data_IF_643636833906
#
_entry.id   IF_643636833906
#
_cell.length_a   1.000
_cell.length_b   1.000
_cell.length_c   1.000
_cell.angle_alpha   90.00
_cell.angle_beta   90.00
_cell.angle_gamma   90.00
#
_symmetry.space_group_name_H-M   'P 1'
#
loop_
_entity.id
_entity.type
_entity.pdbx_description
1 polymer ?
#
# COMPACT_ATOMS: atom_id res chain seq x y z
N UNK A 1 -4.67 16.00 -0.14
CA UNK A 1 -5.28 15.13 -0.34
C UNK A 1 -6.28 14.92 -0.54
N UNK A 2 -6.31 13.47 -1.48
CA UNK A 2 -8.02 13.01 -1.93
C UNK A 2 -9.05 13.17 -0.63
N UNK A 3 -10.20 13.51 -1.25
CA UNK A 3 -11.37 13.76 -0.53
C UNK A 3 -11.85 12.05 -0.41
N UNK A 4 -11.51 11.03 -1.04
CA UNK A 4 -11.84 9.78 -0.79
C UNK A 4 -11.13 9.26 0.34
N UNK A 5 -9.68 9.88 0.41
CA UNK A 5 -8.62 9.95 1.33
C UNK A 5 -9.62 9.99 3.18
N UNK A 6 -9.76 11.39 3.16
CA UNK A 6 -10.31 12.09 3.82
C UNK A 6 -11.55 11.91 4.57
N UNK A 7 -12.06 11.54 3.44
CA UNK A 7 -13.97 10.83 4.11
C UNK A 7 -13.51 9.65 4.82
N UNK A 8 -12.56 8.62 4.37
CA UNK A 8 -12.37 7.48 5.04
C UNK A 8 -11.31 7.90 6.49
N UNK A 9 -10.61 8.52 6.65
CA UNK A 9 -10.60 9.13 7.85
C UNK A 9 -11.31 9.51 8.61
N UNK A 10 -12.36 9.95 7.98
CA UNK A 10 -13.78 10.96 9.08
C UNK A 10 -14.14 9.96 9.48
N UNK A 11 -14.84 9.14 8.90
CA UNK A 11 -15.64 7.62 9.39
C UNK A 11 -14.72 7.23 10.21
N UNK A 12 -13.40 6.81 10.31
CA UNK A 12 -12.78 6.14 11.27
C UNK A 12 -12.62 6.83 12.58
N UNK A 13 -12.37 8.21 12.70
CA UNK A 13 -12.48 8.90 13.60
C UNK A 13 -13.49 9.11 14.09
N UNK A 14 -14.93 8.71 13.93
CA UNK A 14 -16.48 8.81 14.37
C UNK A 14 -16.52 7.62 15.13
N UNK A 15 -15.83 6.51 14.80
CA UNK A 15 -16.18 5.49 15.56
C UNK A 15 -16.25 5.08 17.01
N UNK A 16 -16.69 4.32 18.23
CA UNK A 16 -16.67 4.18 19.59
C UNK A 16 -15.37 3.71 19.60
N UNK A 17 -14.72 3.66 20.60
CA UNK A 17 -13.34 3.49 21.43
C UNK A 17 -13.84 2.15 21.65
N UNK A 18 -12.56 1.48 21.02
CA UNK A 18 -12.01 0.10 21.18
C UNK A 18 -10.59 -0.24 20.55
N UNK A 19 -9.73 -1.35 21.16
CA UNK A 19 -8.55 -1.74 20.48
C UNK A 19 -8.77 -1.81 18.64
N UNK A 20 -9.92 -2.64 18.26
CA UNK A 20 -9.91 -2.59 17.06
C UNK A 20 -10.28 -1.56 16.59
N UNK A 21 -11.36 -0.69 16.80
CA UNK A 21 -11.20 0.68 16.17
C UNK A 21 -10.09 2.23 16.28
N UNK A 22 -9.34 1.64 17.05
CA UNK A 22 -7.69 2.43 17.55
C UNK A 22 -7.23 1.67 16.25
N UNK A 23 -6.52 0.57 16.10
CA UNK A 23 -6.14 0.42 14.53
C UNK A 23 -6.33 0.80 13.59
N UNK A 24 -8.04 0.66 12.96
CA UNK A 24 -8.63 1.54 12.34
C UNK A 24 -8.56 2.86 11.91
N UNK A 25 -8.18 3.45 12.80
CA UNK A 25 -7.67 5.38 12.80
C UNK A 25 -6.44 5.53 12.47
N UNK A 26 -5.37 4.57 12.65
CA UNK A 26 -3.93 4.79 12.39
C UNK A 26 -3.60 3.80 11.08
N UNK A 27 -4.24 2.67 10.52
CA UNK A 27 -4.22 2.08 9.48
C UNK A 27 -3.63 2.80 7.77
N UNK A 28 -3.30 4.05 7.95
CA UNK A 28 -2.71 5.15 6.63
C UNK A 28 -1.05 4.51 6.55
N UNK A 29 -0.71 4.70 5.99
CA UNK A 29 0.60 5.00 4.79
C UNK A 29 0.75 6.10 4.14
N UNK A 30 1.99 7.23 3.97
CA UNK A 30 1.84 8.11 2.89
C UNK A 30 3.28 7.41 2.48
N UNK A 31 3.71 7.13 1.05
CA UNK A 31 4.98 6.93 0.56
C UNK A 31 5.00 7.74 -0.34
N UNK A 32 6.30 7.18 -1.23
CA UNK A 32 6.62 7.61 -2.91
C UNK A 32 7.22 6.79 -3.48
N UNK A 33 5.76 6.53 -4.05
CA UNK A 33 5.88 4.99 -4.97
C UNK A 33 6.61 5.39 -6.21
N UNK A 34 7.92 3.82 -6.24
CA UNK A 34 8.72 4.52 -7.11
C UNK A 34 8.28 3.16 -8.27
N UNK A 35 7.55 2.25 -8.16
CA UNK A 35 7.37 1.01 -9.43
C UNK A 35 5.51 1.42 -9.17
N UNK A 36 4.77 0.80 -10.31
CA UNK A 36 3.53 0.00 -10.15
C UNK A 36 3.58 -1.33 -11.03
N UNK A 37 3.58 -2.18 -10.56
CA UNK A 37 3.55 -3.57 -11.12
C UNK A 37 2.55 -4.29 -11.08
N UNK A 38 1.72 -4.85 -12.34
CA UNK A 38 0.72 -6.17 -12.81
C UNK A 38 0.88 -7.01 -13.20
N UNK A 39 0.60 -7.78 -12.49
CA UNK A 39 0.13 -9.40 -13.63
C UNK A 39 -1.04 -9.64 -13.78
N UNK A 40 -0.74 -10.09 -15.28
CA UNK A 40 -2.22 -10.81 -15.95
C UNK A 40 -2.00 -12.04 -16.34
N UNK A 41 -2.20 -13.26 -15.42
CA UNK A 41 -2.07 -14.68 -15.80
C UNK A 41 -3.50 -15.10 -15.97
N UNK A 42 -3.38 -16.85 -16.49
CA UNK A 42 -4.32 -17.79 -16.21
C UNK A 42 -4.13 -18.80 -15.60
N UNK A 43 -4.85 -19.31 -14.40
CA UNK A 43 -4.22 -20.54 -13.84
C UNK A 43 -4.44 -21.46 -14.52
N UNK A 44 -4.11 -22.86 -14.21
CA UNK A 44 -4.38 -24.61 -14.66
C UNK A 44 -5.83 -24.61 -15.00
N UNK A 45 -6.46 -23.96 -14.25
CA UNK A 45 -7.98 -24.03 -14.58
C UNK A 45 -8.64 -22.86 -15.59
N UNK A 46 -8.19 -22.42 -16.31
CA UNK A 46 -8.26 -21.79 -17.14
C UNK A 46 -9.03 -19.79 -16.31
N UNK A 47 -8.90 -19.95 -15.18
CA UNK A 47 -9.65 -18.49 -14.54
C UNK A 47 -8.26 -17.60 -14.78
N UNK A 48 -8.39 -16.55 -14.67
CA UNK A 48 -7.89 -15.52 -14.71
C UNK A 48 -7.51 -15.10 -13.31
N UNK A 49 -6.33 -15.10 -13.22
CA UNK A 49 -5.44 -14.40 -11.73
C UNK A 49 -4.77 -13.08 -12.41
N UNK A 50 -5.16 -11.73 -11.78
CA UNK A 50 -4.24 -10.79 -11.75
C UNK A 50 -3.81 -10.07 -10.61
N UNK A 51 -3.11 -9.43 -10.30
CA UNK A 51 -2.60 -8.73 -9.18
C UNK A 51 -2.14 -7.41 -9.45
N UNK A 52 -2.03 -6.19 -8.60
CA UNK A 52 -1.62 -5.32 -8.84
C UNK A 52 -1.00 -4.74 -7.53
N UNK A 53 0.38 -4.05 -7.70
CA UNK A 53 1.12 -3.31 -6.43
C UNK A 53 2.00 -2.39 -6.34
N UNK A 54 1.27 -1.37 -5.59
CA UNK A 54 2.78 -0.37 -5.68
C UNK A 54 4.00 -1.09 -4.77
N UNK A 55 5.39 -0.25 -5.47
CA UNK A 55 6.69 -1.03 -4.58
C UNK A 55 7.36 1.25 -4.09
N UNK A 56 7.85 1.42 -3.10
CA UNK A 56 8.53 2.25 -2.09
C UNK A 56 9.84 1.40 -1.89
N UNK A 57 10.62 2.66 -1.86
CA UNK A 57 11.87 2.08 -1.10
C UNK A 57 12.26 2.78 0.16
N UNK A 58 12.59 2.76 1.23
CA UNK A 58 12.65 3.54 1.76
C UNK A 58 14.23 2.95 3.76
N UNK A 59 14.39 3.70 3.81
CA UNK A 59 15.76 3.77 4.92
C UNK A 59 15.31 3.73 6.36
N UNK A 60 15.52 2.83 6.77
CA UNK A 60 15.37 2.58 8.24
C UNK A 60 16.90 2.73 9.22
N UNK A 61 16.78 3.38 10.00
CA UNK A 61 17.86 3.51 10.79
C UNK A 61 17.30 3.35 12.27
N UNK A 62 17.66 2.59 13.03
CA UNK A 62 17.48 2.43 14.33
C UNK A 62 18.86 2.76 15.35
N UNK A 63 18.08 4.22 16.08
CA UNK A 63 19.32 4.41 17.04
C UNK A 63 18.75 3.72 18.60
N UNK A 64 19.60 3.09 19.14
CA UNK A 64 19.54 2.35 20.74
C UNK A 64 20.10 3.39 21.50
N UNK A 65 19.83 3.29 22.77
CA UNK A 65 20.55 4.53 23.68
C UNK A 65 21.01 3.62 24.97
N UNK A 66 22.09 3.29 24.94
CA UNK A 66 22.22 1.69 26.15
C UNK A 66 22.16 2.59 27.70
N UNK A 67 21.78 2.00 28.61
CA UNK A 67 22.02 2.58 30.08
C UNK A 67 23.25 3.53 30.84
N UNK A 68 24.06 3.88 29.77
CA UNK A 68 25.15 4.77 29.90
C UNK A 68 24.88 6.12 29.34
N UNK A 69 23.80 6.02 28.40
CA UNK A 69 23.31 6.89 27.55
C UNK A 69 23.82 7.48 26.23
N UNK A 70 24.94 6.26 25.82
CA UNK A 70 25.57 5.88 24.57
C UNK A 70 24.94 5.66 23.08
N UNK A 71 25.05 6.31 22.50
CA UNK A 71 23.83 6.40 21.08
C UNK A 71 24.64 5.11 20.44
N UNK A 72 24.25 3.94 19.61
CA UNK A 72 24.59 3.09 18.93
C UNK A 72 23.42 3.49 17.78
N UNK A 73 24.33 3.80 16.55
CA UNK A 73 23.70 4.15 15.34
C UNK A 73 23.65 2.73 14.55
N UNK A 74 22.21 1.89 14.47
CA UNK A 74 22.48 0.97 13.52
C UNK A 74 22.61 1.60 12.20
N UNK A 75 23.27 0.39 11.03
CA UNK A 75 23.71 0.83 9.65
C UNK A 75 21.79 1.00 9.02
N UNK A 76 22.10 1.82 8.22
CA UNK A 76 20.86 2.33 7.92
C UNK A 76 20.74 1.53 6.89
N UNK A 77 19.65 0.51 6.77
CA UNK A 77 19.29 -0.23 6.05
C UNK A 77 18.00 0.03 5.25
N UNK A 78 18.18 0.08 3.46
CA UNK A 78 17.13 -0.13 2.64
C UNK A 78 16.42 -1.41 2.97
N UNK A 79 15.00 -0.89 2.87
CA UNK A 79 14.06 -1.47 3.27
C UNK A 79 12.64 -1.30 1.75
N UNK A 80 12.14 -2.00 1.29
CA UNK A 80 11.17 -1.54 0.35
C UNK A 80 9.51 -2.79 0.92
N UNK A 81 8.22 -1.49 0.46
CA UNK A 81 7.44 -1.74 0.78
C UNK A 81 6.69 -2.15 -0.42
N UNK A 82 5.75 -2.85 -0.08
CA UNK A 82 4.83 -3.66 -1.24
C UNK A 82 3.21 -3.44 -0.68
N UNK A 83 2.86 -2.20 -1.54
CA UNK A 83 1.52 -2.21 -1.75
C UNK A 83 0.21 -2.60 -2.48
N UNK A 84 -0.21 -3.99 -1.69
CA UNK A 84 -0.98 -4.74 -2.19
C UNK A 84 -2.32 -4.77 -2.45
N UNK A 85 -3.06 -4.81 -3.93
CA UNK A 85 -4.66 -4.84 -4.52
C UNK A 85 -4.68 -5.55 -4.46
N UNK A 86 -5.41 -6.78 -3.67
CA UNK A 86 -5.86 -7.96 -4.08
C UNK A 86 -6.89 -7.71 -5.16
N UNK A 87 -6.86 -9.18 -5.91
CA UNK A 87 -7.52 -9.33 -7.33
C UNK A 87 -9.41 -8.86 -6.97
N UNK A 88 -9.73 -9.50 -5.28
CA UNK A 88 -10.84 -9.56 -5.34
C UNK A 88 -11.22 -7.97 -4.67
N UNK A 89 -10.81 -7.50 -4.61
CA UNK A 89 -10.87 -6.07 -4.53
C UNK A 89 -11.17 -5.10 -5.70
N UNK A 90 -10.09 -5.38 -6.37
CA UNK A 90 -10.09 -4.50 -8.03
C UNK A 90 -11.68 -4.96 -8.69
N UNK A 91 -11.79 -6.49 -8.34
CA UNK A 91 -13.06 -6.70 -9.13
C UNK A 91 -13.96 -6.32 -8.55
N UNK A 92 -14.63 -5.92 -7.28
CA UNK A 92 -15.48 -5.43 -6.46
C UNK A 92 -15.60 -4.07 -6.48
N UNK A 93 -14.13 -3.58 -7.05
CA UNK A 93 -14.50 -2.22 -7.72
C UNK A 93 -14.91 -1.86 -8.96
N UNK A 94 -14.86 -2.88 -9.76
CA UNK A 94 -15.02 -2.94 -11.43
C UNK A 94 -13.86 -2.31 -11.81
N UNK A 95 -12.80 -2.32 -11.07
CA UNK A 95 -11.30 -1.91 -12.22
C UNK A 95 -10.28 -2.97 -12.54
N UNK A 96 -9.58 -3.04 -13.63
CA UNK A 96 -8.98 -3.81 -14.32
C UNK A 96 -7.43 -3.66 -13.92
N UNK A 97 -6.34 -4.18 -13.42
CA UNK A 97 -4.91 -3.95 -12.96
C UNK A 97 -4.63 -3.61 -13.78
N UNK A 98 -4.64 -3.14 -15.41
CA UNK A 98 -3.55 -1.76 -16.33
C UNK A 98 -4.50 -0.85 -16.23
N UNK A 99 -5.81 -0.50 -15.49
CA UNK A 99 -6.33 0.97 -15.95
C UNK A 99 -5.63 1.40 -14.77
N UNK A 100 -5.50 0.65 -13.23
CA UNK A 100 -4.89 0.60 -12.12
C UNK A 100 -3.20 0.79 -11.84
N UNK A 101 -2.84 0.15 -12.93
CA UNK A 101 -1.08 0.28 -13.46
C UNK A 101 -1.16 1.72 -14.01
N UNK A 102 -1.70 2.08 -15.11
CA UNK A 102 -1.49 2.90 -15.67
C UNK A 102 -1.66 5.02 -14.87
N UNK A 103 -3.41 4.68 -14.50
CA UNK A 103 -3.80 6.05 -13.83
C UNK A 103 -2.16 5.83 -12.18
N UNK A 104 -1.68 4.90 -11.69
CA UNK A 104 -0.87 5.16 -10.18
C UNK A 104 0.56 5.61 -11.63
N UNK A 105 0.55 5.41 -12.17
CA UNK A 105 2.09 5.30 -13.12
C UNK A 105 2.37 6.76 -13.51
N UNK A 106 0.70 7.36 -14.21
CA UNK A 106 0.75 8.73 -14.96
C UNK A 106 0.31 9.70 -14.00
N UNK A 107 -0.04 9.31 -12.64
CA UNK A 107 -0.01 10.52 -11.40
C UNK A 107 0.64 10.75 -10.38
N UNK A 108 1.09 9.24 -9.91
CA UNK A 108 1.87 9.34 -8.47
C UNK A 108 3.28 8.56 -8.96
N UNK A 109 3.89 7.95 -9.48
CA UNK A 109 4.64 6.86 -9.23
C UNK A 109 6.40 7.89 -10.10
N UNK A 110 7.15 8.03 -9.50
CA UNK A 110 7.95 9.15 -9.22
C UNK A 110 7.84 10.24 -9.36
N UNK A 111 6.60 10.54 -8.78
CA UNK A 111 6.28 11.82 -9.24
C UNK A 111 5.92 12.65 -7.60
N UNK A 112 5.13 12.19 -6.87
CA UNK A 112 4.47 12.40 -5.81
C UNK A 112 4.45 11.44 -4.78
N UNK A 113 3.93 11.96 -3.30
CA UNK A 113 3.20 11.33 -2.31
C UNK A 113 2.07 11.29 -2.23
N UNK A 114 2.01 9.67 -1.76
CA UNK A 114 0.26 8.97 -2.01
C UNK A 114 -0.13 8.93 -0.73
N UNK A 115 -1.24 9.26 -0.08
CA UNK A 115 -1.74 8.71 0.99
C UNK A 115 -2.38 7.27 0.90
N UNK A 116 -2.34 6.42 1.50
CA UNK A 116 -3.30 5.59 1.26
C UNK A 116 -4.23 4.75 2.57
N UNK A 117 -5.11 4.19 2.64
CA UNK A 117 -5.31 2.87 4.26
C UNK A 117 -5.30 1.67 3.53
N UNK A 118 -4.42 1.21 4.56
CA UNK A 118 -3.99 0.01 4.72
C UNK A 118 -4.08 -1.09 5.51
N UNK A 119 -3.93 -2.31 5.38
CA UNK A 119 -4.03 -3.21 6.91
C UNK A 119 -3.12 -3.47 7.20
N UNK A 120 -2.87 -4.64 7.78
CA UNK A 120 -1.46 -4.56 8.66
C UNK A 120 -0.17 -4.84 8.09
N UNK A 121 0.70 -4.72 8.32
CA UNK A 121 2.22 -4.72 7.97
C UNK A 121 2.72 -6.18 7.69
N UNK A 122 2.88 -7.23 7.09
CA UNK A 122 2.97 -8.47 7.08
C UNK A 122 4.65 -8.76 6.53
N UNK A 123 5.60 -9.20 7.25
CA UNK A 123 6.59 -9.75 6.07
C UNK A 123 6.29 -10.37 4.67
N UNK A 124 7.27 -10.06 3.54
CA UNK A 124 7.64 -10.74 2.41
C UNK A 124 7.94 -12.11 2.69
N UNK A 125 7.60 -12.93 1.54
CA UNK A 125 7.42 -14.68 1.62
C UNK A 125 7.85 -15.13 0.02
N UNK A 126 8.84 -15.92 -0.24
CA UNK A 126 9.34 -16.76 -1.24
C UNK A 126 9.48 -18.07 -1.01
N UNK A 127 8.65 -18.28 -2.01
CA UNK A 127 8.61 -20.32 -2.50
C UNK A 127 10.09 -20.54 -2.90
N UNK A 128 10.97 -21.30 -2.52
CA UNK A 128 11.55 -21.39 -3.33
C UNK A 128 12.37 -23.27 -3.28
N UNK A 129 12.14 -24.08 -3.73
CA UNK A 129 12.92 -25.34 -3.65
C UNK A 129 11.86 -25.98 -2.80
N UNK A 130 10.50 -26.12 -2.80
CA UNK A 130 9.13 -26.28 -1.43
C UNK A 130 9.49 -25.84 -0.25
N UNK A 131 10.29 -25.12 0.27
CA UNK A 131 10.55 -23.80 1.51
C UNK A 131 9.74 -22.05 0.89
N UNK A 132 9.28 -22.42 2.44
CA UNK A 132 8.84 -21.06 2.39
C UNK A 132 9.83 -19.81 3.13
N UNK A 133 10.75 -19.25 2.23
CA UNK A 133 11.64 -18.27 2.76
C UNK A 133 10.91 -17.03 3.20
N UNK A 134 11.49 -16.10 4.04
CA UNK A 134 11.87 -14.63 4.67
C UNK A 134 12.35 -13.84 3.29
N UNK A 135 11.87 -13.29 2.90
CA UNK A 135 12.75 -11.81 2.18
C UNK A 135 13.13 -11.18 2.94
N UNK A 136 14.09 -10.67 3.19
CA UNK A 136 15.37 -10.07 3.68
C UNK A 136 14.61 -8.37 3.20
N UNK A 137 14.40 -7.71 4.25
CA UNK A 137 14.17 -6.23 4.23
C UNK A 137 13.06 -5.91 3.31
N UNK A 138 12.11 -6.64 3.47
CA UNK A 138 10.98 -6.74 2.16
C UNK A 138 9.26 -6.60 3.25
N UNK A 139 8.79 -5.85 3.10
CA UNK A 139 7.55 -5.78 3.93
C UNK A 139 6.43 -5.44 3.07
N UNK A 140 4.73 -5.75 3.00
CA UNK A 140 4.19 -6.25 2.39
C UNK A 140 2.95 -5.41 3.45
N UNK A 141 1.99 -4.68 2.66
CA UNK A 141 0.37 -4.62 3.36
C UNK A 141 -0.23 -4.42 2.31
N UNK A 142 -1.65 -4.65 2.66
CA UNK A 142 -2.79 -4.77 1.84
C UNK A 142 -3.48 -3.67 1.74
N UNK A 143 -4.07 -3.05 0.66
CA UNK A 143 -5.08 -2.23 0.66
C UNK A 143 -6.28 -1.98 1.55
N UNK A 144 -6.85 -1.24 2.26
CA UNK A 144 -8.11 -1.59 2.95
C UNK A 144 -9.30 -1.66 2.31
N UNK A 145 -10.08 -2.77 2.35
CA UNK A 145 -11.18 -3.33 2.02
C UNK A 145 -12.61 -2.48 1.47
N UNK A 146 -12.13 -1.33 2.45
CA UNK A 146 -13.74 -1.04 2.40
C UNK A 146 -13.05 0.88 1.75
N UNK A 147 -11.64 0.52 1.48
CA UNK A 147 -11.63 1.95 0.68
C UNK A 147 -11.84 1.91 -0.65
N UNK A 148 -12.48 2.80 -1.26
CA UNK A 148 -13.17 3.33 -2.49
C UNK A 148 -12.36 3.52 -3.79
N UNK A 149 -11.38 2.71 -3.71
CA UNK A 149 -10.55 3.11 -4.76
C UNK A 149 -10.94 3.52 -6.27
N UNK A 150 -12.78 3.36 -6.96
CA UNK A 150 -12.96 4.08 -8.28
C UNK A 150 -13.21 5.66 -7.98
N UNK A 151 -13.90 5.91 -6.68
CA UNK A 151 -13.98 7.31 -6.27
C UNK A 151 -12.72 7.91 -6.22
N UNK A 152 -11.55 7.55 -6.04
CA UNK A 152 -10.32 8.26 -5.29
C UNK A 152 -9.51 8.19 -6.69
N UNK A 153 -9.62 7.07 -7.60
CA UNK A 153 -9.08 7.08 -9.50
C UNK A 153 -10.07 8.83 -9.70
N UNK A 154 -11.33 8.40 -9.52
CA UNK A 154 -12.59 9.67 -10.60
C UNK A 154 -11.99 11.16 -9.86
N UNK A 155 -11.16 11.43 -8.94
CA UNK A 155 -10.99 13.00 -8.12
C UNK A 155 -10.15 13.14 -9.08
N UNK A 156 -8.95 12.48 -8.89
CA UNK A 156 -8.11 12.71 -10.22
C UNK A 156 -7.92 12.86 -12.06
N UNK A 157 -8.95 12.13 -12.13
CA UNK A 157 -9.36 11.89 -13.66
C UNK A 157 -10.80 12.93 -13.93
N UNK A 158 -11.05 13.54 -13.45
CA UNK A 158 -11.82 14.81 -12.95
C UNK A 158 -10.73 15.84 -13.90
N UNK A 159 -11.66 16.71 -14.95
CA UNK A 159 -11.03 18.02 -15.88
C UNK A 159 -11.06 18.71 -13.76
N UNK A 160 -9.86 19.38 -13.70
CA UNK A 160 -9.98 20.30 -13.17
C UNK A 160 -10.90 21.36 -13.34
N UNK A 161 -12.04 21.67 -13.40
CA UNK A 161 -12.83 22.81 -13.68
C UNK A 161 -12.52 24.09 -13.05
N UNK A 162 -11.57 24.85 -14.34
CA UNK A 162 -11.28 26.32 -13.99
C UNK A 162 -12.40 27.28 -13.06
N UNK A 163 -11.95 27.35 -12.06
CA UNK A 163 -12.75 28.74 -11.80
C UNK A 163 -12.09 29.55 -11.54
#
# INVERSE_FOLDING_TARGET
>A
MSSAVLNYIEKNTNLSFSFENQFKRFSYITFFPIQANSSNDTDEQGKKTFWFQLVATYKSTYQSINELGEISQDNATVKTLYVKFPMQYLLDQKLTADKVRKFFTDNFVGKKFITLPVGEEMPVFEFKNNVRNIVKNCSQVNIDENFDLQVFINEFEKPKTTK
#
